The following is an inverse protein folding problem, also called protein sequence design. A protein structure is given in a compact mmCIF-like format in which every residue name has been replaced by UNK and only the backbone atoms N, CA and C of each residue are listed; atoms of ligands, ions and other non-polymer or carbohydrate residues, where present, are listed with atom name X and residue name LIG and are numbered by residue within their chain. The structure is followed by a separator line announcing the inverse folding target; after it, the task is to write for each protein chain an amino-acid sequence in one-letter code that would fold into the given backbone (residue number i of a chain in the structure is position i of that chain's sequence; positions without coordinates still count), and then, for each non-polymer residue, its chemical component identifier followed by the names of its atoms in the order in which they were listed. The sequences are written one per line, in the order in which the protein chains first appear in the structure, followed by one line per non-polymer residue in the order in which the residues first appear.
data_IF_839714091623
#
_entry.id   IF_839714091623
#
_cell.length_a   1.000
_cell.length_b   1.000
_cell.length_c   1.000
_cell.angle_alpha   90.00
_cell.angle_beta   90.00
_cell.angle_gamma   90.00
#
_symmetry.space_group_name_H-M   'P 1'
#
loop_
_entity.id
_entity.type
_entity.pdbx_description
1 polymer ?
#
# COMPACT_ATOMS: atom_id res chain seq x y z
N UNK A 1 -21.24 -14.46 45.74
CA UNK A 1 -22.21 -13.97 44.43
C UNK A 1 -21.63 -14.07 42.68
N UNK A 2 -21.10 -15.57 42.50
CA UNK A 2 -20.41 -15.37 41.46
C UNK A 2 -21.38 -15.45 39.82
N UNK A 3 -21.36 -14.70 39.49
CA UNK A 3 -21.87 -14.22 37.94
C UNK A 3 -21.84 -15.37 37.08
N UNK A 4 -22.76 -15.89 36.51
CA UNK A 4 -22.71 -17.09 35.48
C UNK A 4 -22.65 -16.79 34.46
N UNK A 5 -21.51 -16.89 33.79
CA UNK A 5 -21.07 -16.69 32.59
C UNK A 5 -21.91 -17.47 31.50
N UNK A 6 -23.07 -17.65 31.27
CA UNK A 6 -23.82 -18.28 30.50
C UNK A 6 -23.21 -18.03 28.89
N UNK A 7 -22.20 -18.77 28.39
CA UNK A 7 -21.55 -19.44 27.55
C UNK A 7 -22.62 -19.31 26.41
N UNK A 8 -23.33 -18.34 25.73
CA UNK A 8 -24.11 -18.42 24.59
C UNK A 8 -23.04 -19.32 23.55
N UNK A 9 -22.81 -20.75 23.78
CA UNK A 9 -23.18 -21.62 22.70
C UNK A 9 -24.30 -20.75 21.08
N UNK A 10 -23.09 -20.74 20.03
CA UNK A 10 -23.76 -20.50 18.88
C UNK A 10 -24.71 -22.14 18.54
N UNK A 11 -25.84 -22.55 18.50
CA UNK A 11 -26.09 -23.57 18.39
C UNK A 11 -26.20 -23.21 16.82
N UNK A 12 -25.78 -23.86 15.99
CA UNK A 12 -25.61 -24.14 14.94
C UNK A 12 -27.12 -24.55 14.00
N UNK A 13 -27.51 -23.77 13.60
CA UNK A 13 -29.27 -23.88 12.94
C UNK A 13 -28.92 -25.21 12.14
N UNK A 14 -29.36 -26.24 12.38
CA UNK A 14 -29.29 -27.44 11.44
C UNK A 14 -29.64 -26.82 10.01
N UNK A 15 -29.19 -27.27 9.09
CA UNK A 15 -29.49 -27.01 7.53
C UNK A 15 -30.88 -27.39 6.99
N UNK A 16 -31.60 -27.05 6.18
CA UNK A 16 -32.71 -27.75 6.21
C UNK A 16 -33.28 -28.80 5.32
N UNK A 17 -33.88 -29.86 5.77
CA UNK A 17 -33.28 -31.34 5.07
C UNK A 17 -35.02 -32.08 5.06
N UNK A 18 -34.91 -32.69 3.74
CA UNK A 18 -35.66 -33.67 3.82
C UNK A 18 -37.26 -32.82 3.20
N UNK A 19 -38.22 -32.40 3.80
CA UNK A 19 -39.39 -31.81 3.01
C UNK A 19 -39.54 -30.48 3.74
N UNK A 20 -39.90 -29.74 2.45
CA UNK A 20 -40.13 -28.36 2.77
C UNK A 20 -41.56 -27.97 1.53
N UNK A 21 -42.00 -26.61 2.60
CA UNK A 21 -43.40 -26.01 1.94
C UNK A 21 -43.74 -25.87 0.42
N UNK A 22 -41.94 -26.03 -0.06
CA UNK A 22 -42.14 -26.59 -1.75
C UNK A 22 -41.61 -28.08 -1.74
N UNK A 23 -42.28 -29.16 -1.16
CA UNK A 23 -42.00 -30.44 -1.33
C UNK A 23 -40.50 -30.91 -0.80
N UNK A 24 -40.19 -32.26 -1.69
CA UNK A 24 -38.61 -32.74 -1.30
C UNK A 24 -37.82 -31.80 -1.74
N UNK A 25 -36.70 -31.57 -0.82
CA UNK A 25 -35.45 -30.48 -1.19
C UNK A 25 -34.84 -31.82 -1.79
N UNK A 26 -34.36 -31.06 -3.46
CA UNK A 26 -33.25 -31.70 -4.35
C UNK A 26 -32.20 -30.98 -3.97
N UNK A 27 -31.79 -29.81 -3.70
CA UNK A 27 -30.80 -29.05 -3.74
C UNK A 27 -31.02 -28.20 -2.26
N UNK A 28 -29.89 -27.91 -1.27
CA UNK A 28 -29.82 -26.97 -0.34
C UNK A 28 -28.06 -26.43 -0.30
N UNK A 29 -27.78 -24.90 -0.16
CA UNK A 29 -26.70 -24.53 -0.20
C UNK A 29 -26.55 -23.30 0.70
N UNK A 30 -25.75 -23.19 1.30
CA UNK A 30 -25.61 -21.52 2.39
C UNK A 30 -24.63 -20.76 1.79
N UNK A 31 -25.95 -19.60 1.47
CA UNK A 31 -25.42 -18.80 0.41
C UNK A 31 -24.87 -17.49 1.72
N UNK A 32 -25.30 -17.25 2.82
CA UNK A 32 -24.55 -16.89 3.76
C UNK A 32 -25.13 -17.61 5.17
N UNK A 33 -24.14 -17.35 6.40
CA UNK A 33 -24.10 -18.47 7.60
C UNK A 33 -25.73 -17.79 8.37
N UNK A 34 -26.03 -19.62 8.42
CA UNK A 34 -27.51 -19.64 8.47
C UNK A 34 -28.46 -19.54 7.77
N UNK A 35 -28.39 -18.94 6.21
CA UNK A 35 -29.19 -18.56 5.10
C UNK A 35 -28.90 -19.02 4.08
N UNK A 36 -29.87 -20.26 3.65
CA UNK A 36 -29.74 -21.37 3.30
C UNK A 36 -30.80 -20.44 1.35
N UNK A 37 -30.28 -21.01 0.40
CA UNK A 37 -31.15 -20.98 -1.16
C UNK A 37 -31.43 -22.78 -0.89
N UNK A 38 -32.30 -22.91 -1.48
CA UNK A 38 -33.17 -24.44 -1.84
C UNK A 38 -33.82 -24.22 -2.70
N UNK A 39 -33.46 -25.72 -3.46
CA UNK A 39 -34.51 -25.86 -4.96
C UNK A 39 -35.09 -27.06 -4.47
N UNK A 40 -36.35 -27.12 -4.50
CA UNK A 40 -37.43 -28.10 -4.02
C UNK A 40 -38.75 -28.62 -5.44
N UNK A 41 -39.17 -29.90 -5.14
CA UNK A 41 -39.93 -30.23 -6.36
C UNK A 41 -41.09 -29.22 -6.88
N UNK A 42 -41.24 -28.09 -6.11
CA UNK A 42 -42.58 -27.18 -6.83
C UNK A 42 -42.18 -26.00 -6.43
N UNK A 43 -40.70 -25.32 -5.92
CA UNK A 43 -40.08 -24.21 -5.73
C UNK A 43 -38.98 -24.01 -5.22
N UNK A 44 -38.53 -22.75 -5.42
CA UNK A 44 -36.79 -22.58 -4.94
C UNK A 44 -37.20 -21.35 -4.07
N UNK A 45 -35.87 -20.80 -3.59
CA UNK A 45 -35.91 -19.56 -2.50
C UNK A 45 -35.13 -19.69 -1.30
N UNK A 46 -35.25 -18.38 -0.58
CA UNK A 46 -34.50 -18.27 0.43
C UNK A 46 -35.04 -18.72 2.01
N UNK A 47 -34.16 -19.61 2.47
CA UNK A 47 -34.33 -20.15 3.81
C UNK A 47 -33.76 -19.68 4.61
N UNK A 48 -34.86 -19.10 6.07
CA UNK A 48 -33.48 -18.64 7.42
C UNK A 48 -34.65 -18.84 8.23
N UNK A 49 -33.92 -19.74 9.70
CA UNK A 49 -34.33 -20.26 10.38
C UNK A 49 -34.99 -19.09 11.41
N UNK A 50 -36.20 -18.93 11.90
CA UNK A 50 -36.42 -17.86 13.06
C UNK A 50 -36.26 -17.04 13.55
N UNK A 51 -35.02 -18.03 14.24
CA UNK A 51 -33.96 -17.23 15.66
C UNK A 51 -33.08 -16.55 14.95
N UNK A 52 -32.75 -16.83 13.67
CA UNK A 52 -31.41 -16.51 12.91
C UNK A 52 -32.13 -14.95 12.36
N UNK A 53 -33.06 -15.18 11.62
CA UNK A 53 -34.39 -13.74 11.05
C UNK A 53 -34.29 -12.66 11.23
N UNK A 54 -34.53 -13.19 13.09
CA UNK A 54 -34.65 -12.18 14.00
C UNK A 54 -33.55 -11.40 14.42
N UNK A 55 -31.98 -12.31 13.99
CA UNK A 55 -31.02 -11.33 14.15
C UNK A 55 -30.15 -10.98 12.86
N UNK A 56 -31.16 -11.66 11.76
CA UNK A 56 -30.30 -10.98 10.38
C UNK A 56 -31.02 -10.01 9.65
N UNK A 57 -32.45 -10.29 9.71
CA UNK A 57 -33.00 -9.06 8.70
C UNK A 57 -34.22 -7.91 9.45
N UNK A 58 -34.51 -7.19 9.14
CA UNK A 58 -35.62 -6.53 9.88
C UNK A 58 -36.57 -7.09 10.01
N UNK A 59 -37.62 -6.27 10.75
CA UNK A 59 -38.90 -6.92 11.34
C UNK A 59 -40.08 -6.99 10.41
N UNK A 60 -39.79 -6.54 9.23
CA UNK A 60 -40.51 -6.06 7.86
C UNK A 60 -40.20 -7.49 6.89
N UNK A 61 -39.00 -7.24 6.85
CA UNK A 61 -38.44 -8.96 6.27
C UNK A 61 -39.02 -10.52 7.00
N UNK A 62 -38.71 -10.50 8.60
CA UNK A 62 -39.35 -11.30 9.14
C UNK A 62 -40.94 -11.72 8.69
N UNK A 63 -41.82 -10.28 8.56
CA UNK A 63 -43.29 -10.35 8.33
C UNK A 63 -43.62 -11.14 6.88
N UNK A 64 -42.81 -10.65 5.52
CA UNK A 64 -42.97 -11.02 4.68
C UNK A 64 -42.43 -12.57 4.12
N UNK A 65 -41.63 -13.24 5.32
CA UNK A 65 -41.87 -14.73 5.27
C UNK A 65 -42.58 -15.50 5.55
N UNK A 66 -42.83 -16.88 4.54
CA UNK A 66 -44.04 -18.04 4.56
C UNK A 66 -43.30 -18.77 5.99
N UNK A 67 -43.98 -18.98 7.14
CA UNK A 67 -43.37 -19.58 8.27
C UNK A 67 -44.04 -21.25 7.93
N UNK A 68 -43.15 -22.03 8.31
CA UNK A 68 -43.26 -23.59 8.45
C UNK A 68 -42.06 -24.23 9.16
N UNK A 69 -42.35 -24.58 10.28
CA UNK A 69 -41.82 -25.25 11.86
C UNK A 69 -40.82 -24.56 12.11
N UNK A 70 -39.41 -24.10 11.96
CA UNK A 70 -38.80 -23.30 12.47
C UNK A 70 -37.85 -22.47 11.63
N UNK A 71 -38.25 -23.01 10.53
CA UNK A 71 -37.97 -22.02 9.20
C UNK A 71 -39.00 -20.76 8.53
N UNK A 72 -38.38 -19.33 7.79
CA UNK A 72 -39.33 -18.52 7.63
C UNK A 72 -39.10 -18.91 5.87
N UNK A 73 -39.95 -19.05 4.71
CA UNK A 73 -39.65 -19.48 3.20
C UNK A 73 -39.59 -18.12 2.37
N UNK A 74 -38.87 -18.02 1.54
CA UNK A 74 -39.07 -16.75 0.74
C UNK A 74 -38.84 -17.13 -0.79
N UNK A 75 -39.71 -17.21 -0.97
CA UNK A 75 -39.76 -18.17 -2.80
C UNK A 75 -39.55 -16.87 -3.49
N UNK A 76 -38.67 -17.27 -4.90
CA UNK A 76 -38.02 -16.22 -5.81
C UNK A 76 -38.96 -15.56 -6.67
N UNK A 77 -40.00 -16.10 -7.02
CA UNK A 77 -41.21 -15.16 -7.51
C UNK A 77 -41.76 -14.43 -6.79
N UNK A 78 -41.97 -14.01 -5.45
CA UNK A 78 -42.53 -13.67 -4.45
C UNK A 78 -41.72 -12.41 -3.32
N UNK A 79 -40.94 -13.57 -2.52
CA UNK A 79 -40.47 -12.55 -1.21
C UNK A 79 -38.90 -12.50 -1.07
N UNK A 80 -38.67 -13.70 -2.02
CA UNK A 80 -36.95 -13.42 -2.20
C UNK A 80 -36.03 -12.10 -2.09
N UNK A 81 -36.20 -11.28 -2.67
CA UNK A 81 -35.97 -10.10 -3.14
C UNK A 81 -35.85 -9.36 -1.32
N UNK A 82 -36.60 -9.54 -0.73
CA UNK A 82 -36.51 -8.80 0.43
C UNK A 82 -35.00 -8.90 1.30
N UNK A 83 -35.17 -10.60 1.90
CA UNK A 83 -34.06 -10.47 3.02
C UNK A 83 -32.85 -10.97 1.86
N UNK A 84 -32.79 -11.04 0.87
CA UNK A 84 -31.70 -11.13 0.04
C UNK A 84 -31.02 -9.84 -0.28
N UNK A 85 -31.59 -8.81 -0.49
CA UNK A 85 -31.55 -7.17 -0.60
C UNK A 85 -30.75 -6.78 0.73
N UNK A 86 -31.44 -7.46 1.95
CA UNK A 86 -30.26 -6.73 3.03
C UNK A 86 -29.54 -7.45 3.63
N UNK A 87 -29.82 -8.82 3.06
CA UNK A 87 -28.09 -9.77 3.44
C UNK A 87 -27.13 -9.28 2.50
N UNK A 88 -27.09 -8.58 1.47
CA UNK A 88 -26.24 -8.01 0.70
C UNK A 88 -26.11 -6.81 0.92
N UNK A 89 -26.29 -5.91 1.32
CA UNK A 89 -26.37 -4.52 2.39
C UNK A 89 -25.22 -4.75 3.26
N UNK A 90 -25.70 -5.74 4.38
CA UNK A 90 -25.34 -6.10 5.59
C UNK A 90 -23.50 -6.85 4.89
N UNK A 91 -23.45 -7.63 4.05
CA UNK A 91 -22.35 -8.24 3.23
C UNK A 91 -21.27 -7.38 2.81
N UNK A 92 -21.65 -6.33 2.14
CA UNK A 92 -21.55 -5.07 1.26
C UNK A 92 -20.54 -4.53 2.87
N UNK A 93 -20.72 -4.04 4.16
CA UNK A 93 -20.85 -2.98 5.22
C UNK A 93 -19.63 -3.97 5.35
N UNK A 94 -20.03 -4.77 5.83
CA UNK A 94 -18.71 -6.30 6.09
C UNK A 94 -17.69 -6.25 5.29
N UNK A 95 -17.87 -5.98 4.10
CA UNK A 95 -17.09 -6.42 2.92
C UNK A 95 -15.72 -5.06 3.39
N UNK A 96 -16.51 -3.83 3.34
CA UNK A 96 -15.81 -2.52 3.59
C UNK A 96 -14.79 -2.51 4.57
N UNK A 97 -15.49 -2.78 5.44
CA UNK A 97 -14.92 -2.86 7.02
C UNK A 97 -13.54 -3.97 7.22
N UNK A 98 -13.84 -4.89 6.55
CA UNK A 98 -12.78 -5.75 5.98
C UNK A 98 -11.68 -5.33 5.09
N UNK A 99 -12.33 -4.16 4.28
CA UNK A 99 -11.04 -3.98 3.37
C UNK A 99 -10.16 -2.82 4.09
N UNK A 100 -11.29 -1.97 4.73
CA UNK A 100 -10.38 -1.08 5.81
C UNK A 100 -9.28 -1.61 6.60
N UNK A 101 -9.59 -2.79 6.91
CA UNK A 101 -8.81 -3.60 8.21
C UNK A 101 -7.57 -3.89 7.19
N UNK A 102 -7.95 -4.72 5.61
CA UNK A 102 -6.76 -5.18 5.33
C UNK A 102 -6.20 -4.08 5.08
N UNK A 103 -6.51 -3.02 4.12
CA UNK A 103 -5.43 -1.62 3.79
C UNK A 103 -4.84 -1.28 5.07
N UNK A 104 -5.27 -1.51 6.18
CA UNK A 104 -4.89 -0.66 7.53
C UNK A 104 -3.47 -1.43 7.99
N UNK A 105 -3.70 -2.91 7.95
CA UNK A 105 -3.07 -4.17 8.17
C UNK A 105 -1.49 -4.50 7.30
N UNK A 106 -2.04 -3.55 6.00
CA UNK A 106 -0.89 -3.56 4.80
C UNK A 106 -0.09 -2.24 4.85
N UNK A 107 -0.95 -1.40 5.37
CA UNK A 107 -0.06 -0.03 5.78
C UNK A 107 0.80 0.01 7.06
N UNK A 108 -0.02 -0.79 8.17
CA UNK A 108 0.94 -0.96 8.86
C UNK A 108 2.20 -1.86 8.77
N UNK A 109 2.36 -2.98 7.49
CA UNK A 109 2.98 -3.66 7.40
C UNK A 109 4.31 -3.11 6.62
N UNK A 110 3.79 -2.09 5.92
CA UNK A 110 4.74 -1.14 5.33
C UNK A 110 5.24 0.24 5.82
N UNK A 111 4.73 0.52 6.77
CA UNK A 111 4.89 1.56 7.41
C UNK A 111 5.86 1.03 8.95
N UNK A 112 5.90 -0.06 9.19
CA UNK A 112 6.78 -0.55 9.97
C UNK A 112 8.46 -0.92 9.50
N UNK A 113 8.38 -0.88 8.07
CA UNK A 113 9.74 -1.01 7.46
C UNK A 113 9.75 -2.99 7.42
N UNK A 114 8.82 -3.50 7.88
CA UNK A 114 8.80 -4.94 8.40
C UNK A 114 9.09 -6.09 6.76
N UNK A 115 8.87 -5.56 5.62
CA UNK A 115 9.17 -6.12 4.76
C UNK A 115 10.57 -5.65 4.14
N UNK A 116 11.52 -6.39 4.11
CA UNK A 116 12.88 -6.47 3.73
C UNK A 116 12.78 -6.77 2.39
N UNK A 117 12.81 -5.43 1.63
CA UNK A 117 12.64 -5.27 -0.15
C UNK A 117 13.79 -6.14 -0.62
N UNK A 118 14.96 -6.40 -0.18
CA UNK A 118 16.06 -7.14 -0.94
C UNK A 118 15.36 -8.70 -0.60
N UNK A 119 14.73 -9.07 0.22
CA UNK A 119 14.34 -10.64 0.37
C UNK A 119 13.14 -10.93 -0.48
N UNK A 120 12.05 -9.54 -0.02
CA UNK A 120 10.99 -9.92 -1.46
C UNK A 120 10.89 -10.26 -2.65
N UNK A 121 11.72 -8.63 -2.74
CA UNK A 121 11.87 -8.80 -5.02
C UNK A 121 13.17 -8.55 -5.34
N UNK A 122 14.68 -8.93 -4.58
CA UNK A 122 15.60 -8.68 -4.40
C UNK A 122 16.46 -7.69 -4.50
N UNK A 123 18.11 -7.76 -4.67
CA UNK A 123 18.52 -6.78 -4.97
C UNK A 123 18.35 -5.49 -6.29
N UNK A 124 18.39 -4.96 -5.95
CA UNK A 124 17.83 -3.85 -7.38
C UNK A 124 19.49 -3.11 -7.67
N UNK A 125 20.01 -3.42 -8.75
CA UNK A 125 21.16 -2.77 -9.34
C UNK A 125 20.84 -1.74 -9.57
N UNK A 126 22.14 -0.77 -9.03
CA UNK A 126 22.15 0.64 -9.49
C UNK A 126 21.89 0.73 -10.82
N UNK A 127 21.10 2.03 -11.16
CA UNK A 127 21.47 2.94 -12.41
C UNK A 127 21.96 2.28 -13.45
N UNK A 128 21.68 2.28 -14.73
CA UNK A 128 22.98 2.24 -15.46
C UNK A 128 23.65 3.47 -16.52
N UNK A 129 22.62 4.41 -15.85
CA UNK A 129 23.16 5.96 -16.67
C UNK A 129 23.55 6.31 -15.61
N UNK A 130 24.50 6.88 -15.78
CA UNK A 130 25.35 8.32 -14.78
C UNK A 130 26.86 7.57 -14.58
N UNK A 131 27.74 8.50 -13.97
CA UNK A 131 29.16 8.00 -14.26
C UNK A 131 29.24 7.93 -12.95
N UNK A 132 28.37 7.85 -11.37
CA UNK A 132 28.43 7.48 -10.08
C UNK A 132 26.81 7.53 -9.82
N UNK A 133 26.64 6.43 -9.06
CA UNK A 133 25.38 6.26 -8.57
C UNK A 133 25.40 6.10 -6.98
N UNK A 134 25.11 6.67 -6.17
CA UNK A 134 24.99 6.81 -4.87
C UNK A 134 23.65 5.58 -3.94
N UNK A 135 24.22 4.90 -3.35
CA UNK A 135 23.00 4.01 -2.89
C UNK A 135 22.57 4.71 -1.29
N UNK A 136 21.49 5.47 -1.26
CA UNK A 136 20.14 5.71 -0.66
C UNK A 136 19.92 4.12 0.52
N UNK A 137 19.04 3.16 -0.43
CA UNK A 137 18.79 1.71 -0.15
C UNK A 137 18.44 1.23 -1.27
N UNK A 138 18.25 -0.32 -0.80
CA UNK A 138 17.78 -1.00 -2.15
C UNK A 138 16.77 -0.51 -3.22
N UNK A 139 17.47 0.01 -4.31
CA UNK A 139 16.55 0.50 -5.36
C UNK A 139 16.04 1.85 -5.39
N UNK A 140 16.83 2.51 -4.50
CA UNK A 140 16.78 4.34 -4.16
C UNK A 140 18.41 4.79 -3.89
N UNK A 141 18.24 5.69 -5.18
CA UNK A 141 19.85 6.17 -5.21
C UNK A 141 19.86 7.72 -5.44
N UNK A 142 21.00 8.09 -5.46
CA UNK A 142 21.34 9.91 -6.10
C UNK A 142 22.04 9.05 -6.88
N UNK A 143 21.75 10.06 -8.47
CA UNK A 143 22.47 9.63 -9.74
C UNK A 143 22.73 11.03 -10.60
N UNK A 144 24.35 11.35 -10.94
CA UNK A 144 25.19 12.15 -11.38
C UNK A 144 24.66 12.00 -12.98
N UNK A 145 24.36 13.19 -13.53
CA UNK A 145 24.26 13.32 -15.22
C UNK A 145 25.07 13.68 -15.91
N UNK A 146 25.94 13.42 -16.76
CA UNK A 146 26.90 14.00 -17.43
C UNK A 146 26.34 15.27 -18.27
N UNK A 147 27.27 16.33 -18.05
CA UNK A 147 27.22 17.23 -18.93
C UNK A 147 26.30 18.55 -18.71
N UNK A 148 25.91 18.50 -17.42
CA UNK A 148 25.08 19.95 -16.95
C UNK A 148 26.10 20.47 -15.72
N UNK A 149 25.85 21.80 -15.70
CA UNK A 149 26.78 22.62 -14.45
C UNK A 149 26.45 21.72 -12.97
N UNK A 150 27.27 22.38 -12.18
CA UNK A 150 27.27 21.61 -10.67
C UNK A 150 26.21 21.54 -9.57
N UNK A 151 24.64 22.36 -10.16
CA UNK A 151 23.88 22.19 -9.53
C UNK A 151 22.57 21.44 -10.09
N UNK A 152 22.78 21.11 -11.24
CA UNK A 152 21.56 20.49 -11.73
C UNK A 152 21.52 19.01 -12.39
N UNK A 153 22.83 18.54 -11.95
CA UNK A 153 23.34 17.14 -12.57
C UNK A 153 22.63 16.02 -11.83
N UNK A 154 22.35 16.00 -10.34
CA UNK A 154 21.78 14.80 -9.81
C UNK A 154 20.36 14.62 -9.70
N UNK A 155 19.98 13.52 -10.31
CA UNK A 155 19.08 12.92 -9.84
C UNK A 155 18.77 11.93 -8.98
N UNK A 156 17.34 12.29 -7.98
CA UNK A 156 16.71 10.95 -7.51
C UNK A 156 16.25 10.13 -8.13
N UNK A 157 17.03 9.00 -8.03
CA UNK A 157 16.13 7.49 -8.43
C UNK A 157 15.55 6.70 -7.89
N UNK A 158 14.16 6.20 -8.02
CA UNK A 158 13.49 5.26 -7.17
C UNK A 158 13.54 3.99 -8.15
N UNK A 159 13.67 3.21 -8.01
CA UNK A 159 12.86 1.82 -8.80
C UNK A 159 11.62 1.29 -8.54
N UNK A 160 11.33 1.25 -10.38
CA UNK A 160 9.77 1.12 -10.51
C UNK A 160 8.58 -0.15 -9.75
N UNK A 161 9.42 -1.06 -9.05
CA UNK A 161 8.56 -1.77 -8.08
C UNK A 161 8.84 -0.95 -6.48
N UNK A 162 9.96 -0.32 -5.97
CA UNK A 162 9.41 0.80 -4.95
C UNK A 162 8.46 1.80 -5.43
N UNK A 163 8.40 2.42 -6.05
CA UNK A 163 7.70 3.64 -6.65
C UNK A 163 6.14 2.95 -6.22
N UNK A 164 5.91 1.90 -6.92
CA UNK A 164 4.83 1.29 -7.32
C UNK A 164 4.14 0.93 -5.82
N UNK A 165 4.89 0.31 -5.43
CA UNK A 165 4.69 -0.35 -3.79
C UNK A 165 4.62 0.88 -2.68
N UNK A 166 5.25 1.78 -3.07
CA UNK A 166 5.29 2.77 -1.53
C UNK A 166 5.12 4.43 -2.24
N UNK A 167 5.05 4.94 -2.96
CA UNK A 167 4.70 6.09 -3.84
C UNK A 167 3.14 5.97 -4.28
N UNK A 168 2.40 7.35 -4.00
CA UNK A 168 1.47 7.86 -3.77
C UNK A 168 1.15 7.78 -5.66
N UNK A 169 0.12 7.35 -6.31
CA UNK A 169 -0.15 7.69 -7.77
C UNK A 169 -0.19 8.89 -8.08
N UNK A 170 0.03 9.94 -7.52
CA UNK A 170 0.22 11.70 -7.65
C UNK A 170 2.09 11.52 -7.59
N UNK A 171 2.86 11.17 -6.36
CA UNK A 171 4.28 11.22 -6.68
C UNK A 171 4.89 10.37 -8.26
N UNK A 172 3.87 9.57 -8.16
CA UNK A 172 4.66 8.46 -9.61
C UNK A 172 4.40 9.54 -10.68
N UNK A 173 3.28 10.28 -10.49
CA UNK A 173 3.04 11.28 -12.23
C UNK A 173 4.28 12.10 -12.44
N UNK A 174 5.13 12.44 -11.20
CA UNK A 174 5.96 13.73 -11.34
C UNK A 174 7.68 12.51 -11.83
N UNK A 175 7.70 11.80 -11.66
CA UNK A 175 9.07 10.78 -12.19
C UNK A 175 8.84 10.68 -13.74
N UNK A 176 10.19 10.72 -14.12
CA UNK A 176 10.52 10.39 -15.94
C UNK A 176 11.04 9.12 -15.43
N UNK A 177 10.05 8.20 -15.90
CA UNK A 177 10.79 6.24 -16.42
C UNK A 177 11.35 6.20 -17.09
N UNK A 178 13.04 5.73 -16.69
CA UNK A 178 13.80 5.39 -17.45
C UNK A 178 14.67 4.21 -16.81
N UNK A 179 14.75 2.98 -17.90
CA UNK A 179 15.27 1.55 -17.55
C UNK A 179 14.69 0.88 -16.68
N UNK A 180 13.40 1.51 -16.49
CA UNK A 180 12.91 0.75 -14.60
C UNK A 180 13.36 1.61 -12.86
N UNK A 181 13.59 2.64 -13.69
CA UNK A 181 13.55 4.01 -12.37
C UNK A 181 13.02 4.57 -12.61
N UNK A 182 12.70 5.55 -11.94
CA UNK A 182 11.99 6.86 -11.74
C UNK A 182 12.84 7.95 -11.44
N UNK A 183 12.99 8.75 -12.46
CA UNK A 183 14.12 9.71 -11.91
C UNK A 183 13.40 11.15 -11.44
N UNK A 184 13.61 12.03 -10.60
CA UNK A 184 13.35 13.32 -10.07
C UNK A 184 14.68 14.44 -9.94
N UNK A 185 14.54 15.55 -10.76
CA UNK A 185 15.43 16.34 -10.21
C UNK A 185 15.26 16.85 -8.83
N UNK A 186 16.50 17.44 -8.81
CA UNK A 186 17.39 18.29 -7.46
C UNK A 186 15.87 18.93 -6.65
N UNK A 187 14.84 19.88 -6.87
CA UNK A 187 13.96 19.98 -6.49
C UNK A 187 12.68 19.21 -6.74
N UNK A 188 12.48 18.12 -7.60
CA UNK A 188 11.41 17.26 -7.82
C UNK A 188 11.33 16.22 -6.40
N UNK A 189 12.68 15.53 -6.47
CA UNK A 189 12.97 14.86 -5.43
C UNK A 189 12.18 14.97 -3.85
N UNK A 190 11.56 16.39 -3.66
CA UNK A 190 11.12 16.21 -2.66
C UNK A 190 9.63 16.02 -2.58
N UNK A 191 9.48 15.20 -3.48
CA UNK A 191 8.01 14.21 -3.29
C UNK A 191 8.32 13.33 -3.09
N UNK A 192 9.24 12.54 -3.71
CA UNK A 192 8.94 11.01 -3.21
C UNK A 192 10.02 11.11 -1.85
N UNK A 193 10.97 12.26 -1.60
CA UNK A 193 11.57 12.21 -0.24
C UNK A 193 10.60 12.23 0.88
N UNK A 194 9.44 13.26 0.95
CA UNK A 194 8.29 13.52 1.53
C UNK A 194 7.85 12.23 1.71
N UNK A 195 7.08 11.19 0.97
CA UNK A 195 6.34 10.25 0.92
C UNK A 195 7.12 9.14 1.70
N UNK A 196 8.70 8.70 1.28
CA UNK A 196 9.43 7.91 1.64
C UNK A 196 9.85 8.21 3.23
N UNK A 197 10.16 9.20 3.60
CA UNK A 197 10.90 9.47 5.51
C UNK A 197 10.12 9.27 6.05
N UNK A 198 8.65 9.13 5.84
CA UNK A 198 7.91 8.57 7.15
C UNK A 198 7.99 6.70 6.73
N UNK A 199 8.13 6.03 5.97
CA UNK A 199 8.87 4.53 5.77
C UNK A 199 9.95 4.07 6.06
N UNK A 200 11.18 4.77 5.19
CA UNK A 200 12.84 4.65 5.19
C UNK A 200 13.31 5.23 6.09
N UNK A 201 13.63 5.24 7.04
CA UNK A 201 14.65 5.98 7.41
C UNK A 201 15.92 6.70 7.29
N UNK A 202 16.43 5.74 5.80
CA UNK A 202 17.23 6.49 5.21
C UNK A 202 17.05 7.57 4.38
N UNK A 203 15.94 7.42 3.81
CA UNK A 203 15.32 8.89 2.99
C UNK A 203 15.28 9.81 3.87
N UNK A 204 14.97 9.63 5.45
CA UNK A 204 15.15 10.73 6.00
C UNK A 204 16.02 11.70 7.15
N UNK A 205 17.57 10.40 6.49
CA UNK A 205 18.96 11.22 6.52
C UNK A 205 18.89 12.15 5.73
N UNK A 206 18.34 11.86 4.70
CA UNK A 206 18.97 12.86 3.37
C UNK A 206 18.12 13.92 3.55
N UNK A 207 17.20 14.19 4.75
CA UNK A 207 16.67 15.56 5.01
C UNK A 207 17.54 16.52 5.76
N UNK A 208 17.62 17.21 5.34
CA UNK A 208 18.76 18.58 6.01
C UNK A 208 17.69 19.48 6.92
N UNK A 209 16.37 19.85 6.26
CA UNK A 209 15.46 20.66 6.80
C UNK A 209 14.13 20.01 6.04
N UNK A 210 13.31 19.61 7.19
CA UNK A 210 11.88 19.47 7.22
C UNK A 210 11.05 20.39 6.44
N UNK A 211 10.95 21.20 7.32
CA UNK A 211 10.84 22.87 6.94
C UNK A 211 10.48 23.74 5.39
N UNK A 212 12.50 23.19 4.93
CA UNK A 212 12.58 23.91 3.69
C UNK A 212 11.68 22.80 2.89
N UNK A 213 11.61 21.66 3.26
CA UNK A 213 11.21 20.26 2.32
C UNK A 213 9.73 20.69 2.14
N UNK A 214 9.20 21.21 3.54
CA UNK A 214 7.31 21.47 2.74
C UNK A 214 7.42 22.78 2.75
N UNK A 215 8.72 23.80 2.50
CA UNK A 215 8.43 25.00 1.75
C UNK A 215 8.51 24.85 0.87
N UNK A 216 9.33 23.71 -0.18
CA UNK A 216 9.08 23.12 -1.58
C UNK A 216 8.32 22.80 -1.82
N UNK A 217 7.47 22.09 -1.45
CA UNK A 217 5.91 21.12 -1.77
C UNK A 217 4.96 22.18 -2.01
N UNK A 218 5.18 23.49 -1.05
CA UNK A 218 4.36 24.18 -1.08
C UNK A 218 4.62 25.14 -2.04
N UNK A 219 5.66 25.92 -2.54
CA UNK A 219 6.11 26.69 -3.76
C UNK A 219 6.46 26.14 -4.88
N UNK A 220 6.81 24.69 -4.79
CA UNK A 220 6.96 24.81 -6.09
C UNK A 220 6.47 23.11 -7.13
N UNK A 221 5.87 22.33 -6.08
CA UNK A 221 4.44 21.56 -6.50
C UNK A 221 2.92 22.10 -5.52
N UNK A 222 2.78 23.14 -5.90
CA UNK A 222 1.51 23.17 -5.41
C UNK A 222 0.39 22.00 -5.74
N UNK A 223 0.21 21.82 -6.75
CA UNK A 223 -1.26 20.87 -7.54
C UNK A 223 -0.68 19.59 -7.00
N UNK A 224 0.70 19.02 -6.52
CA UNK A 224 0.87 17.77 -5.67
C UNK A 224 0.45 17.74 -4.18
N UNK A 225 1.01 18.72 -3.75
CA UNK A 225 0.07 19.18 -2.28
C UNK A 225 -1.29 19.17 -1.97
N UNK A 226 -1.84 19.73 -3.21
CA UNK A 226 -3.41 19.56 -2.86
C UNK A 226 -4.60 18.98 -3.45
N UNK A 227 -3.56 17.83 -4.39
CA UNK A 227 -3.86 16.42 -4.50
C UNK A 227 -3.69 15.50 -3.41
N UNK A 228 -2.76 15.67 -2.69
CA UNK A 228 -1.96 14.44 -1.65
C UNK A 228 -2.77 14.87 -0.26
N UNK A 229 -3.09 16.64 0.04
CA UNK A 229 -4.41 16.70 0.71
C UNK A 229 -5.43 16.23 0.79
N UNK A 230 -5.80 16.29 -0.27
CA UNK A 230 -7.31 16.03 -0.11
C UNK A 230 -7.85 14.51 0.15
N UNK A 231 -6.82 13.64 0.05
CA UNK A 231 -7.19 12.02 0.01
C UNK A 231 -6.47 11.63 1.22
N UNK A 232 -5.29 12.05 2.56
CA UNK A 232 -4.98 11.83 3.67
C UNK A 232 -5.74 12.30 4.70
N UNK A 233 -6.18 12.29 5.80
CA UNK A 233 -7.03 12.46 6.95
C UNK A 233 -5.98 14.41 7.34
N UNK A 234 -6.55 15.38 7.95
CA UNK A 234 -6.10 16.24 8.26
C UNK A 234 -5.11 16.28 9.14
N UNK A 235 -4.73 15.31 10.26
CA UNK A 235 -3.47 15.25 10.91
C UNK A 235 -2.21 14.87 10.25
N UNK A 236 -2.64 14.49 9.03
CA UNK A 236 -1.50 14.28 7.67
C UNK A 236 -1.02 14.84 6.78
N UNK A 237 -2.05 16.14 6.70
CA UNK A 237 -2.22 17.19 5.72
C UNK A 237 -0.79 17.78 5.20
N UNK A 238 0.14 18.02 4.08
CA UNK A 238 1.23 19.18 4.75
C UNK A 238 0.76 20.41 4.58
N UNK A 239 1.04 20.41 5.42
CA UNK A 239 0.84 21.63 6.07
C UNK A 239 1.65 23.25 5.40
N UNK A 240 1.46 24.35 5.93
CA UNK A 240 1.89 25.63 4.96
C UNK A 240 3.03 25.95 5.67
N UNK A 241 4.28 25.99 5.48
CA UNK A 241 5.48 26.44 6.02
C UNK A 241 6.02 28.01 5.15
N UNK A 242 6.47 28.82 5.86
CA UNK A 242 7.84 29.53 5.51
C UNK A 242 9.07 29.32 5.40
N UNK A 243 9.62 28.23 5.31
CA UNK A 243 10.89 27.97 5.40
C UNK A 243 11.67 28.22 3.65
N UNK A 244 12.79 28.15 3.12
CA UNK A 244 13.54 28.64 2.07
C UNK A 244 13.42 27.12 1.62
N UNK A 245 12.77 27.42 0.15
CA UNK A 245 12.15 26.19 -0.95
C UNK A 245 14.10 25.88 -1.65
N UNK A 246 13.99 24.63 -2.03
CA UNK A 246 15.36 24.45 -2.65
C UNK A 246 16.35 23.71 -1.74
N UNK A 247 16.87 24.04 -0.62
CA UNK A 247 17.51 24.39 0.74
C UNK A 247 17.31 23.10 1.52
N UNK A 248 16.57 21.93 1.04
CA UNK A 248 15.79 20.55 2.36
C UNK A 248 17.22 19.35 2.02
N UNK A 249 17.69 19.00 1.28
CA UNK A 249 18.87 17.98 1.54
C UNK A 249 20.37 18.18 2.28
N UNK A 250 20.60 17.40 2.60
CA UNK A 250 21.76 16.92 3.21
C UNK A 250 22.98 17.59 2.29
N UNK A 251 23.74 18.22 2.24
CA UNK A 251 24.86 18.40 1.22
C UNK A 251 25.61 17.38 1.45
N UNK A 252 25.82 16.63 2.93
CA UNK A 252 27.18 15.96 3.04
C UNK A 252 26.18 14.31 2.38
N UNK A 253 25.33 14.22 2.45
CA UNK A 253 24.62 12.95 1.20
C UNK A 253 25.04 12.80 -0.53
N UNK A 254 24.67 14.33 -0.55
CA UNK A 254 25.42 15.14 -2.17
C UNK A 254 26.17 14.87 -1.97
N UNK A 255 27.42 15.20 -1.47
CA UNK A 255 28.66 15.30 -1.51
C UNK A 255 29.41 13.85 -1.47
N UNK A 256 29.18 12.82 -0.41
CA UNK A 256 29.04 11.08 -0.23
C UNK A 256 28.76 10.91 -1.62
N UNK A 257 27.62 11.17 -2.22
CA UNK A 257 26.89 10.42 -3.61
C UNK A 257 27.92 10.56 -4.85
N UNK A 258 29.35 11.49 -4.49
CA UNK A 258 30.09 11.68 -5.82
C UNK A 258 31.49 11.32 -5.25
N UNK A 259 31.88 10.31 -3.81
CA UNK A 259 33.02 10.07 -3.31
C UNK A 259 33.27 8.75 -3.38
N UNK A 260 32.45 7.90 -3.21
CA UNK A 260 32.66 6.40 -3.13
C UNK A 260 32.70 5.70 -4.24
N UNK A 261 32.58 6.27 -5.44
CA UNK A 261 33.24 5.90 -6.54
C UNK A 261 34.77 6.05 -7.28
N UNK A 262 35.14 7.37 -7.20
CA UNK A 262 36.83 7.35 -7.15
C UNK A 262 37.60 5.85 -6.76
N UNK A 263 37.90 5.62 -7.74
CA UNK A 263 39.03 4.22 -7.28
C UNK A 263 40.00 5.29 -6.71
N UNK A 264 40.43 4.79 -5.38
CA UNK A 264 41.80 5.31 -4.93
C UNK A 264 42.88 5.14 -5.96
N UNK A 265 43.15 5.97 -6.51
CA UNK A 265 44.71 6.52 -7.66
C UNK A 265 45.85 5.58 -6.11
N UNK A 266 45.96 4.82 -6.78
CA UNK A 266 47.44 3.75 -6.27
C UNK A 266 48.54 5.13 -6.42
N UNK A 267 49.16 5.67 -5.59
CA UNK A 267 49.76 6.35 -5.64
C UNK A 267 50.83 5.67 -6.73
N UNK A 268 51.04 4.82 -7.66
CA UNK A 268 52.50 4.67 -8.19
C UNK A 268 53.81 5.39 -7.97
N UNK A 269 54.32 4.95 -6.82
CA UNK A 269 55.89 5.19 -6.16
C UNK A 269 56.83 4.34 -7.18
N UNK A 270 56.30 4.83 -8.38
CA UNK A 270 57.38 4.90 -9.10
C UNK A 270 58.68 5.39 -8.91
N UNK A 271 59.65 4.67 -7.57
CA UNK A 271 60.86 5.22 -7.78
C UNK A 271 61.83 4.82 -9.12
N UNK A 272 62.24 5.04 -9.72
CA UNK A 272 62.69 4.46 -11.37
C UNK A 272 64.19 4.19 -10.72
N UNK A 273 64.19 3.13 -10.34
CA UNK A 273 66.12 2.70 -10.12
C UNK A 273 66.55 3.20 -11.67
N UNK A 274 67.41 4.17 -11.35
CA UNK A 274 68.50 4.62 -12.88
C UNK A 274 69.13 3.50 -12.49
N UNK A 275 69.18 2.42 -13.45
CA UNK A 275 70.89 1.28 -13.33
C UNK A 275 71.04 2.44 -14.81
N UNK A 276 72.68 2.67 -14.58
CA UNK A 276 73.39 3.17 -15.04
C UNK A 276 74.34 1.98 -15.66
N UNK A 277 74.53 1.67 -17.15
CA UNK A 277 75.65 1.13 -18.09
C UNK A 277 76.34 1.78 -18.05
N UNK A 278 77.07 1.93 -17.49
CA UNK A 278 78.88 2.70 -18.36
C UNK A 278 79.35 1.80 -18.37
N UNK A 279 79.37 1.11 -20.15
CA UNK A 279 80.88 0.81 -20.28
C UNK A 279 82.03 2.03 -20.46
N UNK A 280 83.18 1.34 -20.03
CA UNK A 280 84.48 1.85 -20.43
C UNK A 280 85.75 1.06 -21.18
N UNK A 281 86.21 1.58 -22.10
CA UNK A 281 86.77 0.79 -23.53
C UNK A 281 87.87 -0.56 -23.04
#
# INVERSE_FOLDING_TARGET
MVKSNQNRRYKSMQQPQGASIWGNINTCVEIALNVYYIYAEHGEGIVIGKEKAEQTISAKAVEAGNEDGEYLYYGKDNTMDIPLYEILQKRLEFSRRLEAQLVEQMEEIKHHGRISLPEYFGECPPPSEGESACKVRNGIYFVNREGQTENDSIEFAVEKTVAENFLSPMAYEYGEERNGYLYYSADSCAIPLYELKGIFHECQDCIASEIDLISTLCTCYPAYRHAFNKIVPEAEQIPDSNGMPGDFLNRHEEEKAIRDTEPMEQLDDDYGENIDYGYEP
#
